data_IF_154541297612
#
_entry.id   IF_154541297612
#
_cell.length_a   1.000
_cell.length_b   1.000
_cell.length_c   1.000
_cell.angle_alpha   90.00
_cell.angle_beta   90.00
_cell.angle_gamma   90.00
#
_symmetry.space_group_name_H-M   'P 1'
#
loop_
_entity.id
_entity.type
_entity.pdbx_description
1 polymer ?
#
# COMPACT_ATOMS: atom_id res chain seq x y z
N UNK A 1 36.24 15.90 50.27
CA UNK A 1 36.44 16.79 49.26
C UNK A 1 35.36 16.67 48.10
N UNK A 2 34.73 17.94 47.86
CA UNK A 2 33.94 18.03 46.76
C UNK A 2 34.28 17.84 45.43
N UNK A 3 33.67 17.04 44.77
CA UNK A 3 33.84 16.45 43.65
C UNK A 3 33.50 17.44 42.63
N UNK A 4 34.22 18.14 41.40
CA UNK A 4 33.81 19.24 40.89
C UNK A 4 32.85 18.15 39.44
N UNK A 5 31.78 19.63 39.79
CA UNK A 5 30.48 19.60 39.67
C UNK A 5 30.57 19.18 37.66
N UNK A 6 31.46 19.58 37.39
CA UNK A 6 31.60 19.97 35.51
C UNK A 6 32.39 18.04 34.94
N UNK A 7 32.77 17.74 36.41
CA UNK A 7 33.16 16.14 36.37
C UNK A 7 31.93 15.21 36.41
N UNK A 8 31.15 15.44 37.18
CA UNK A 8 29.79 14.40 37.43
C UNK A 8 29.12 14.42 36.10
N UNK A 9 29.14 15.82 35.94
CA UNK A 9 28.09 15.89 34.51
C UNK A 9 28.17 14.97 33.72
N UNK A 10 30.19 15.39 33.54
CA UNK A 10 30.12 15.05 31.64
C UNK A 10 30.14 12.92 31.94
N UNK A 11 30.78 12.80 33.88
CA UNK A 11 30.34 10.76 33.83
C UNK A 11 28.62 10.85 33.35
N UNK A 12 27.82 11.30 34.00
CA UNK A 12 26.21 10.98 33.78
C UNK A 12 26.05 10.97 32.15
N UNK A 13 26.19 12.13 31.84
CA UNK A 13 26.18 12.37 30.25
C UNK A 13 26.68 11.25 29.70
N UNK A 14 28.09 11.21 29.71
CA UNK A 14 28.40 9.73 28.87
C UNK A 14 27.54 8.05 29.60
N UNK A 15 27.48 8.26 30.76
CA UNK A 15 26.62 6.77 30.78
C UNK A 15 25.44 6.56 30.30
N UNK A 16 24.47 7.94 30.26
CA UNK A 16 23.00 7.97 29.31
C UNK A 16 23.55 7.62 27.87
N UNK A 17 24.71 8.41 27.14
CA UNK A 17 24.64 7.98 25.62
C UNK A 17 25.09 6.83 25.70
N UNK A 18 25.88 6.32 26.90
CA UNK A 18 26.38 4.56 26.09
C UNK A 18 24.66 3.95 26.20
N UNK A 19 24.06 4.17 27.13
CA UNK A 19 22.89 3.45 27.23
C UNK A 19 22.10 3.80 25.75
N UNK A 20 21.89 5.21 25.28
CA UNK A 20 20.96 5.51 24.07
C UNK A 20 21.93 4.64 22.85
N UNK A 21 23.28 4.69 22.98
CA UNK A 21 23.68 3.13 21.63
C UNK A 21 23.27 2.10 21.66
N UNK A 22 23.40 1.39 23.08
CA UNK A 22 23.37 0.22 22.82
C UNK A 22 21.88 -0.11 22.90
N UNK A 23 20.87 0.96 22.85
CA UNK A 23 19.46 0.48 22.78
C UNK A 23 19.13 0.90 21.27
N UNK A 24 19.95 1.86 20.00
CA UNK A 24 19.81 1.61 19.28
C UNK A 24 20.56 0.45 18.28
N UNK A 25 21.79 0.38 18.77
CA UNK A 25 22.60 -1.30 18.21
C UNK A 25 21.35 -2.06 18.03
N UNK A 26 20.95 -2.28 19.41
CA UNK A 26 19.48 -3.81 20.02
C UNK A 26 18.43 -3.41 18.93
N UNK A 27 17.74 -2.28 18.48
CA UNK A 27 17.01 -1.89 17.48
C UNK A 27 17.31 -1.73 16.38
N UNK A 28 18.69 -2.09 15.95
CA UNK A 28 18.96 -2.36 14.21
C UNK A 28 19.01 -3.58 14.29
N UNK A 29 20.00 -4.32 15.29
CA UNK A 29 20.02 -5.98 14.55
C UNK A 29 18.57 -6.61 15.25
N UNK A 30 17.76 -6.19 16.04
CA UNK A 30 16.12 -6.76 16.04
C UNK A 30 14.97 -6.04 14.98
N UNK A 31 15.39 -5.20 14.29
CA UNK A 31 14.78 -4.81 12.65
C UNK A 31 15.22 -6.01 11.62
N UNK A 32 16.71 -5.83 11.56
CA UNK A 32 16.91 -7.10 10.60
C UNK A 32 16.94 -8.19 10.66
N UNK A 33 16.27 -8.89 11.98
CA UNK A 33 15.82 -10.23 12.32
C UNK A 33 14.07 -10.13 11.83
N UNK A 34 13.21 -8.57 12.19
CA UNK A 34 11.75 -8.71 11.34
C UNK A 34 11.41 -8.17 10.41
N UNK A 35 12.57 -8.27 9.35
CA UNK A 35 12.37 -7.60 7.95
C UNK A 35 12.20 -8.93 7.22
N UNK A 36 10.62 -9.26 6.55
CA UNK A 36 10.23 -10.37 5.74
C UNK A 36 9.98 -9.59 4.52
N UNK A 37 11.45 -10.16 3.54
CA UNK A 37 11.82 -9.76 2.08
C UNK A 37 10.38 -10.13 1.48
N UNK A 38 9.34 -9.93 1.35
CA UNK A 38 8.36 -9.70 0.11
C UNK A 38 9.08 -10.20 -1.12
N UNK A 39 9.58 -11.41 -1.47
CA UNK A 39 9.80 -11.74 -2.77
C UNK A 39 8.40 -11.36 -3.65
N UNK A 40 8.15 -10.35 -4.82
CA UNK A 40 7.03 -10.35 -5.61
C UNK A 40 7.08 -11.34 -6.61
N UNK A 41 6.13 -12.62 -6.30
CA UNK A 41 6.04 -13.71 -7.09
C UNK A 41 5.46 -13.07 -8.32
N UNK A 42 5.68 -13.65 -9.37
CA UNK A 42 5.13 -13.10 -10.79
C UNK A 42 3.59 -13.53 -10.82
N UNK A 43 2.55 -12.72 -10.98
CA UNK A 43 0.81 -12.63 -10.85
C UNK A 43 0.54 -14.44 -11.49
N UNK A 44 0.06 -15.72 -11.09
CA UNK A 44 -0.61 -16.54 -11.69
C UNK A 44 -0.96 -16.27 -12.99
N UNK A 45 -0.49 -17.40 -13.99
CA UNK A 45 -1.47 -17.69 -15.14
C UNK A 45 -2.72 -17.40 -14.78
N UNK A 46 -3.76 -16.52 -15.94
CA UNK A 46 -5.14 -16.42 -15.83
C UNK A 46 -5.48 -17.90 -16.26
N UNK A 47 -6.42 -18.54 -15.96
CA UNK A 47 -7.51 -19.67 -16.08
C UNK A 47 -7.85 -19.30 -17.34
N UNK A 48 -8.22 -20.61 -17.79
CA UNK A 48 -8.22 -20.84 -19.25
C UNK A 48 -9.67 -20.73 -19.49
N UNK A 49 -10.15 -19.58 -20.59
CA UNK A 49 -11.48 -19.05 -21.01
C UNK A 49 -11.87 -20.59 -21.42
N UNK A 50 -13.25 -21.32 -20.68
CA UNK A 50 -13.69 -22.14 -21.49
C UNK A 50 -14.52 -21.82 -22.09
N UNK A 51 -14.50 -21.77 -23.09
CA UNK A 51 -15.46 -20.91 -24.17
C UNK A 51 -16.59 -21.93 -24.35
N UNK A 52 -17.98 -21.53 -23.75
CA UNK A 52 -19.52 -22.67 -23.48
C UNK A 52 -19.74 -22.47 -24.71
N UNK A 53 -19.63 -23.12 -25.59
CA UNK A 53 -20.48 -23.40 -26.72
C UNK A 53 -21.78 -23.75 -26.71
N UNK A 54 -22.55 -22.78 -26.48
CA UNK A 54 -23.81 -23.24 -26.78
C UNK A 54 -23.84 -23.45 -28.32
N UNK A 55 -24.72 -24.66 -28.69
CA UNK A 55 -25.24 -24.91 -29.66
C UNK A 55 -26.31 -24.70 -29.90
N UNK A 56 -26.45 -23.64 -30.47
CA UNK A 56 -27.73 -23.04 -31.18
C UNK A 56 -28.23 -24.84 -32.03
N UNK A 57 -29.07 -25.14 -31.78
CA UNK A 57 -30.13 -25.95 -32.47
C UNK A 57 -31.13 -25.55 -33.52
N UNK A 58 -31.19 -25.54 -34.96
CA UNK A 58 -32.59 -25.32 -35.60
C UNK A 58 -33.64 -25.31 -35.14
N UNK A 59 -34.18 -24.42 -34.38
CA UNK A 59 -35.69 -24.21 -34.18
C UNK A 59 -36.37 -22.64 -34.77
N UNK A 60 -37.45 -23.27 -35.55
CA UNK A 60 -38.13 -22.28 -35.81
C UNK A 60 -38.48 -20.73 -36.09
N UNK A 61 -38.66 -20.44 -37.28
CA UNK A 61 -38.68 -18.80 -37.38
C UNK A 61 -40.33 -18.62 -37.24
N UNK A 62 -41.07 -17.93 -35.96
CA UNK A 62 -42.35 -17.95 -36.42
C UNK A 62 -42.86 -16.29 -35.34
N UNK A 63 -42.74 -15.00 -36.24
CA UNK A 63 -44.19 -13.98 -35.68
C UNK A 63 -44.37 -13.29 -34.66
N UNK A 64 -44.09 -12.50 -35.20
CA UNK A 64 -45.20 -11.68 -34.40
C UNK A 64 -44.88 -10.61 -33.12
N UNK A 65 -44.93 -9.08 -33.59
CA UNK A 65 -45.91 -8.05 -32.76
C UNK A 65 -45.32 -7.83 -31.17
N UNK A 66 -44.68 -6.26 -31.15
CA UNK A 66 -45.23 -5.24 -30.17
C UNK A 66 -44.85 -5.22 -28.94
N UNK A 67 -44.62 -3.75 -28.88
CA UNK A 67 -44.85 -2.74 -27.75
C UNK A 67 -44.29 -2.45 -26.48
N UNK A 68 -42.92 -2.29 -26.21
CA UNK A 68 -43.16 -1.02 -25.34
C UNK A 68 -43.00 -1.40 -23.70
N UNK A 69 -42.30 -0.80 -22.98
CA UNK A 69 -42.46 -0.23 -21.58
C UNK A 69 -40.74 -0.33 -21.31
N UNK A 70 -39.82 0.26 -21.03
CA UNK A 70 -40.19 2.00 -20.41
C UNK A 70 -39.24 1.94 -19.07
N UNK A 71 -37.85 2.25 -18.63
CA UNK A 71 -37.45 3.21 -17.78
C UNK A 71 -35.60 3.40 -17.92
N UNK A 72 -35.70 4.28 -18.01
CA UNK A 72 -34.55 4.80 -17.78
C UNK A 72 -33.62 5.27 -16.53
N UNK A 73 -32.32 5.62 -16.06
CA UNK A 73 -31.44 6.41 -16.91
C UNK A 73 -30.01 5.82 -16.06
N UNK A 74 -28.54 6.38 -16.26
CA UNK A 74 -27.81 6.59 -15.48
C UNK A 74 -26.22 6.20 -15.77
N UNK A 75 -25.44 6.60 -16.03
CA UNK A 75 -24.25 6.90 -15.86
C UNK A 75 -22.56 6.08 -16.26
N UNK A 76 -22.46 5.22 -17.12
CA UNK A 76 -21.02 5.04 -17.37
C UNK A 76 -19.80 6.35 -17.21
N UNK A 77 -19.47 6.49 -15.87
CA UNK A 77 -18.71 7.31 -15.81
C UNK A 77 -17.00 6.81 -15.56
N UNK A 78 -16.08 7.00 -16.23
CA UNK A 78 -14.68 7.04 -15.92
C UNK A 78 -13.84 5.10 -15.09
N UNK A 79 -13.55 5.02 -15.62
CA UNK A 79 -11.84 3.91 -15.53
C UNK A 79 -11.15 5.00 -14.97
N UNK A 80 -10.28 4.63 -13.85
CA UNK A 80 -9.39 5.01 -13.77
C UNK A 80 -8.09 4.60 -14.51
N UNK A 81 -7.61 3.80 -15.75
CA UNK A 81 -6.43 3.53 -15.81
C UNK A 81 -5.37 3.86 -14.73
N UNK A 82 -5.08 3.29 -13.74
CA UNK A 82 -3.96 3.43 -12.89
C UNK A 82 -2.44 2.96 -13.03
N UNK A 83 -1.90 3.07 -13.87
CA UNK A 83 -0.91 2.68 -14.83
C UNK A 83 0.69 4.02 -13.77
N UNK A 84 1.26 2.67 -12.95
CA UNK A 84 2.74 3.49 -12.26
C UNK A 84 3.13 3.36 -11.01
N UNK A 85 3.23 2.28 -10.45
CA UNK A 85 4.27 2.14 -9.03
C UNK A 85 5.48 2.47 -10.02
N UNK A 86 5.58 4.16 -9.79
CA UNK A 86 7.32 4.38 -9.60
C UNK A 86 7.65 4.60 -8.82
N UNK A 87 8.38 3.72 -8.50
CA UNK A 87 9.14 3.68 -7.59
C UNK A 87 9.97 4.90 -6.71
N UNK A 88 9.83 5.26 -5.69
CA UNK A 88 9.97 6.63 -5.47
C UNK A 88 12.13 6.57 -4.39
N UNK A 89 13.03 7.15 -4.92
CA UNK A 89 14.47 7.11 -4.74
C UNK A 89 13.96 7.50 -3.27
N UNK A 90 14.74 7.47 -2.83
CA UNK A 90 14.94 7.67 -1.23
C UNK A 90 15.75 8.74 -1.13
N UNK A 91 15.29 9.86 -0.55
CA UNK A 91 16.54 11.12 -0.75
C UNK A 91 16.18 12.34 -1.26
N UNK A 92 14.60 12.91 -0.94
CA UNK A 92 14.29 14.43 -0.85
C UNK A 92 12.67 14.33 0.24
N UNK A 93 12.58 15.09 0.80
CA UNK A 93 11.69 15.36 1.53
C UNK A 93 10.19 15.48 0.75
N UNK A 94 9.67 14.39 0.29
CA UNK A 94 8.60 14.44 -0.56
C UNK A 94 7.41 14.50 0.22
N UNK A 95 6.97 16.28 0.18
CA UNK A 95 5.43 16.41 0.71
C UNK A 95 4.47 15.60 -0.36
N UNK A 96 4.50 14.42 0.95
CA UNK A 96 3.40 13.38 0.44
C UNK A 96 1.70 14.16 0.53
N UNK A 97 0.58 13.81 -0.61
CA UNK A 97 -0.17 14.71 -0.60
C UNK A 97 -1.22 14.07 0.31
N UNK A 98 -2.30 14.75 0.67
CA UNK A 98 -3.83 14.71 1.26
C UNK A 98 -4.35 12.48 0.63
N UNK A 99 -4.06 12.81 -0.39
CA UNK A 99 -4.86 11.45 -0.80
C UNK A 99 -3.65 10.82 -1.91
N UNK A 100 -2.04 10.54 -1.15
CA UNK A 100 -1.65 9.58 -1.63
C UNK A 100 -1.29 8.55 -0.88
N UNK A 101 -0.85 7.13 -1.28
CA UNK A 101 -0.23 6.02 -0.26
C UNK A 101 0.31 6.60 0.76
N UNK A 102 -0.25 6.05 2.16
CA UNK A 102 0.17 6.60 3.21
C UNK A 102 1.63 5.62 3.23
N UNK A 103 2.60 6.21 3.76
CA UNK A 103 3.91 5.91 4.19
C UNK A 103 4.20 4.46 5.10
N UNK A 104 3.17 4.46 6.15
CA UNK A 104 3.22 3.46 6.95
C UNK A 104 2.63 1.94 6.15
N UNK A 105 2.88 2.04 4.76
CA UNK A 105 2.52 0.56 4.47
C UNK A 105 1.12 -0.21 4.49
N UNK A 106 0.29 1.15 5.11
CA UNK A 106 -1.30 0.27 5.35
C UNK A 106 -2.16 -0.04 4.01
N UNK A 107 -1.50 0.28 3.15
CA UNK A 107 -2.16 0.59 1.39
C UNK A 107 -3.57 1.38 1.23
N UNK A 108 -3.53 2.12 2.89
CA UNK A 108 -4.83 3.50 2.92
C UNK A 108 -3.82 4.74 2.71
N UNK A 109 -4.91 5.79 1.98
CA UNK A 109 -4.77 7.28 1.37
C UNK A 109 -4.16 7.59 3.07
N UNK A 110 -3.40 8.69 2.87
CA UNK A 110 -2.91 9.45 4.15
C UNK A 110 -3.82 10.36 4.58
N UNK A 111 -4.43 10.72 4.38
CA UNK A 111 -5.72 11.30 5.20
C UNK A 111 -6.59 10.37 5.89
N UNK A 112 -6.42 9.13 5.37
CA UNK A 112 -7.03 7.79 6.11
C UNK A 112 -6.74 6.83 7.07
N UNK A 113 -5.20 7.69 7.16
CA UNK A 113 -3.86 6.89 8.03
C UNK A 113 -3.67 8.06 8.62
N UNK A 114 -2.81 8.95 8.69
CA UNK A 114 -1.69 9.36 9.57
C UNK A 114 -2.00 10.53 9.12
N UNK A 115 -2.70 11.29 8.17
CA UNK A 115 -3.11 12.48 7.62
C UNK A 115 -4.63 13.36 8.55
N UNK A 116 -4.52 13.11 10.12
CA UNK A 116 -5.97 13.66 10.36
C UNK A 116 -5.58 14.75 10.61
#
# INVERSE_FOLDING_TARGET
>A
GQRDPLVEYKNEAFEMFNELRDRIESSIVANIYRVQVQRNAPPPPAPPLVRQVTESGPGEVDGANGAGRGASPQQRRGAPVGVGSAAVPAGAAVKIGRNDPCWCGSGKKYKRCHGR
#
